data_IF_388363657702
#
_entry.id   IF_388363657702
#
_cell.length_a   1.000
_cell.length_b   1.000
_cell.length_c   1.000
_cell.angle_alpha   90.00
_cell.angle_beta   90.00
_cell.angle_gamma   90.00
#
_symmetry.space_group_name_H-M   'P 1'
#
loop_
_entity.id
_entity.type
_entity.pdbx_description
1 polymer ?
#
# COMPACT_ATOMS: atom_id res chain seq x y z
N UNK A 1 7.55 -7.16 -8.43
CA UNK A 1 7.46 -8.07 -7.14
C UNK A 1 8.90 -8.99 -7.31
N UNK A 2 9.91 -9.20 -6.56
CA UNK A 2 10.83 -10.61 -7.10
C UNK A 2 10.72 -11.39 -5.89
N UNK A 3 11.28 -12.33 -6.42
CA UNK A 3 10.77 -14.19 -5.12
C UNK A 3 12.33 -14.32 -4.62
N UNK A 4 12.55 -14.50 -3.66
CA UNK A 4 14.10 -14.66 -3.43
C UNK A 4 13.81 -16.00 -2.23
N UNK A 5 15.14 -17.01 -2.25
CA UNK A 5 15.10 -18.14 -1.29
C UNK A 5 15.11 -17.62 0.32
N UNK A 6 15.07 -18.32 0.99
CA UNK A 6 15.24 -17.65 2.86
C UNK A 6 16.43 -17.72 3.00
N UNK A 7 17.19 -18.60 2.32
CA UNK A 7 18.54 -18.31 2.59
C UNK A 7 19.22 -17.12 2.07
N UNK A 8 18.60 -16.92 0.71
CA UNK A 8 19.21 -15.64 0.36
C UNK A 8 18.97 -14.25 0.94
N UNK A 9 17.73 -14.14 1.28
CA UNK A 9 16.66 -13.04 2.19
C UNK A 9 17.70 -12.92 3.57
N UNK A 10 18.30 -14.01 4.68
CA UNK A 10 18.88 -13.58 5.70
C UNK A 10 20.08 -13.40 5.66
N UNK A 11 20.85 -13.69 4.42
CA UNK A 11 22.04 -12.73 3.92
C UNK A 11 22.22 -11.49 3.60
N UNK A 12 20.82 -11.25 2.67
CA UNK A 12 20.98 -10.07 1.96
C UNK A 12 19.74 -9.14 2.88
N UNK A 13 19.11 -9.23 3.62
CA UNK A 13 18.15 -8.75 4.54
C UNK A 13 18.06 -7.48 4.51
N UNK A 14 19.10 -6.55 4.84
CA UNK A 14 19.40 -5.53 4.86
C UNK A 14 19.13 -4.91 2.78
N UNK A 15 19.80 -5.07 2.39
CA UNK A 15 19.58 -4.60 0.83
C UNK A 15 18.35 -5.05 0.70
N UNK A 16 17.50 -5.90 0.62
CA UNK A 16 15.99 -6.13 0.43
C UNK A 16 15.15 -5.33 0.87
N UNK A 17 15.49 -4.85 2.30
CA UNK A 17 14.86 -3.54 2.85
C UNK A 17 14.94 -2.39 2.73
N UNK A 18 16.34 -1.89 2.60
CA UNK A 18 16.02 -0.87 1.58
C UNK A 18 15.57 -0.39 0.23
N UNK A 19 15.77 -1.41 -1.28
CA UNK A 19 15.52 -1.84 -2.00
C UNK A 19 13.53 -2.09 -2.24
N UNK A 20 13.08 -2.59 -0.94
CA UNK A 20 11.07 -2.55 -1.19
C UNK A 20 10.71 -1.02 -0.28
N UNK A 21 12.00 -0.11 0.29
CA UNK A 21 11.78 1.38 0.29
C UNK A 21 12.14 2.09 -0.62
N UNK A 22 12.54 1.90 -1.43
CA UNK A 22 13.05 2.67 -2.54
C UNK A 22 12.22 2.58 -3.95
N UNK A 23 11.86 1.29 -4.06
CA UNK A 23 11.14 0.96 -5.35
C UNK A 23 9.55 0.95 -4.94
N UNK A 24 9.31 1.05 -3.90
CA UNK A 24 7.66 0.79 -3.40
C UNK A 24 7.38 -0.12 -3.95
N UNK A 25 7.95 -1.72 -4.43
CA UNK A 25 7.75 -2.32 -4.42
C UNK A 25 7.91 -3.77 -3.26
N UNK A 26 7.38 -4.86 -3.42
CA UNK A 26 7.35 -6.22 -2.57
C UNK A 26 8.28 -6.99 -2.98
N UNK A 27 9.02 -8.18 -2.04
CA UNK A 27 9.42 -9.64 -2.56
C UNK A 27 9.09 -9.80 -1.30
N UNK A 28 8.73 -11.20 -2.35
CA UNK A 28 8.50 -12.82 -1.68
C UNK A 28 9.87 -13.22 -1.26
N UNK A 29 9.63 -14.21 -0.05
CA UNK A 29 10.76 -14.81 0.69
C UNK A 29 10.30 -16.23 0.47
N UNK A 30 10.25 -17.34 -0.56
CA UNK A 30 10.42 -18.17 -0.50
C UNK A 30 10.51 -19.41 0.40
N UNK A 31 10.39 -19.87 1.46
CA UNK A 31 10.75 -21.12 2.20
C UNK A 31 10.39 -22.58 1.90
N UNK A 32 11.59 -23.35 1.71
CA UNK A 32 11.13 -24.77 1.70
C UNK A 32 10.66 -25.71 2.90
N UNK A 33 10.57 -25.56 3.94
CA UNK A 33 10.48 -26.06 5.10
C UNK A 33 9.54 -25.16 6.10
N UNK A 34 8.57 -24.25 5.18
CA UNK A 34 7.74 -23.93 6.06
C UNK A 34 6.00 -23.85 5.45
N UNK A 35 4.97 -23.65 6.38
CA UNK A 35 3.82 -23.76 5.54
C UNK A 35 3.43 -22.68 4.55
N UNK A 36 4.89 -21.67 4.21
CA UNK A 36 3.97 -20.92 3.07
C UNK A 36 5.23 -20.10 3.08
N UNK A 37 5.21 -19.11 2.24
CA UNK A 37 5.97 -17.95 1.85
C UNK A 37 6.03 -16.42 2.79
N UNK A 38 6.40 -15.73 2.20
CA UNK A 38 6.23 -14.42 2.97
C UNK A 38 6.47 -13.39 2.30
N UNK A 39 5.67 -11.99 2.43
CA UNK A 39 6.04 -11.42 1.63
C UNK A 39 6.99 -9.66 2.73
N UNK A 40 7.41 -9.17 1.98
CA UNK A 40 8.09 -7.88 2.81
C UNK A 40 7.85 -7.28 1.46
N UNK A 41 7.47 -5.86 2.49
CA UNK A 41 7.16 -4.72 1.89
C UNK A 41 7.70 -3.44 2.62
N UNK A 42 7.15 -1.84 2.02
CA UNK A 42 7.69 -0.81 3.37
C UNK A 42 6.81 -0.86 3.67
N UNK A 43 6.80 -0.08 4.94
CA UNK A 43 5.75 -0.11 5.79
C UNK A 43 4.64 1.36 5.46
N UNK A 44 5.03 1.87 4.50
CA UNK A 44 4.13 3.09 3.75
C UNK A 44 3.39 2.38 2.52
N UNK A 45 3.72 1.65 2.16
CA UNK A 45 3.14 0.89 0.82
C UNK A 45 2.24 -0.25 1.98
N UNK A 46 2.32 -0.86 2.99
CA UNK A 46 1.41 -1.53 4.21
C UNK A 46 0.46 -0.65 4.49
N UNK A 47 1.30 0.50 4.48
CA UNK A 47 -0.08 1.42 5.31
C UNK A 47 -1.10 2.03 4.36
N UNK A 48 -0.95 2.25 3.09
CA UNK A 48 -1.41 3.02 2.26
C UNK A 48 -1.98 1.90 1.93
N UNK A 49 -2.11 0.17 1.75
CA UNK A 49 -2.96 -0.64 1.42
C UNK A 49 -3.97 -1.12 2.54
N UNK A 50 -4.11 -0.74 4.05
CA UNK A 50 -4.96 -0.71 4.72
C UNK A 50 -5.78 0.15 4.91
N UNK A 51 -5.28 1.07 4.69
CA UNK A 51 -6.03 2.17 4.38
C UNK A 51 -6.97 2.57 3.34
N UNK A 52 -6.94 1.99 2.53
CA UNK A 52 -7.48 1.18 1.31
C UNK A 52 -8.54 0.65 1.05
N UNK A 53 -7.89 -0.52 2.06
CA UNK A 53 -8.90 -1.54 1.95
C UNK A 53 -10.20 -0.98 3.98
N UNK A 54 -9.52 -0.67 4.62
CA UNK A 54 -10.44 0.82 5.42
C UNK A 54 -11.37 1.24 4.76
N UNK A 55 -11.01 2.24 3.97
CA UNK A 55 -12.06 2.85 3.46
C UNK A 55 -12.84 2.74 2.47
N UNK A 56 -12.60 1.35 1.77
CA UNK A 56 -13.21 0.68 0.79
C UNK A 56 -14.01 -0.22 1.23
N UNK A 57 -14.00 -0.86 2.46
CA UNK A 57 -14.80 -2.22 3.23
C UNK A 57 -16.42 -1.61 3.41
N UNK A 58 -16.58 0.20 3.61
CA UNK A 58 -17.90 0.11 3.68
C UNK A 58 -18.07 0.34 2.03
N UNK A 59 -19.38 -0.44 1.11
CA UNK A 59 -19.88 -0.03 0.10
C UNK A 59 -19.92 1.57 -0.12
N UNK A 60 -20.92 1.93 0.54
CA UNK A 60 -21.73 3.20 0.32
C UNK A 60 -20.16 4.41 0.48
N UNK A 61 -19.34 4.00 1.58
CA UNK A 61 -18.10 4.93 1.15
C UNK A 61 -17.47 4.82 0.30
N UNK A 62 -17.49 3.42 -0.26
CA UNK A 62 -16.24 3.13 -1.69
C UNK A 62 -17.08 4.20 -2.74
N UNK A 63 -18.33 3.64 -3.36
CA UNK A 63 -19.32 4.52 -3.68
C UNK A 63 -19.37 6.06 -4.09
N UNK A 64 -19.03 6.99 -2.50
CA UNK A 64 -18.77 8.23 -2.59
C UNK A 64 -17.74 8.50 -2.47
N UNK A 65 -16.77 7.80 -2.40
CA UNK A 65 -15.24 7.72 -2.86
C UNK A 65 -14.81 7.97 -3.99
N UNK A 66 -15.49 6.67 -4.83
CA UNK A 66 -15.34 6.73 -6.80
C UNK A 66 -16.14 7.89 -7.43
N UNK A 67 -17.35 8.26 -6.30
CA UNK A 67 -17.56 9.59 -7.27
C UNK A 67 -17.04 11.08 -6.87
N UNK A 68 -16.67 10.88 -5.88
CA UNK A 68 -15.55 12.23 -5.40
C UNK A 68 -14.23 12.27 -6.46
N UNK A 69 -13.73 10.80 -7.02
CA UNK A 69 -12.69 10.98 -7.92
C UNK A 69 -12.84 11.49 -9.35
N UNK A 70 -14.17 11.09 -9.43
CA UNK A 70 -14.90 10.99 -10.70
C UNK A 70 -14.95 12.83 -11.47
N UNK A 71 -15.44 13.39 -10.26
CA UNK A 71 -15.80 14.48 -10.31
C UNK A 71 -14.22 15.44 -10.21
N UNK A 72 -13.43 15.21 -9.35
CA UNK A 72 -12.23 16.00 -9.35
C UNK A 72 -11.73 15.64 -10.68
N UNK A 73 -11.08 14.33 -11.20
CA UNK A 73 -10.93 14.01 -12.74
C UNK A 73 -11.74 15.04 -14.03
N UNK A 74 -12.90 14.78 -13.32
CA UNK A 74 -13.65 15.77 -14.34
C UNK A 74 -13.61 17.06 -14.26
N UNK A 75 -13.01 18.02 -13.02
CA UNK A 75 -12.64 19.52 -12.91
C UNK A 75 -13.92 19.81 -12.78
N UNK A 76 -14.42 18.59 -11.90
CA UNK A 76 -15.72 19.71 -11.38
C UNK A 76 -15.64 20.41 -9.37
N UNK A 77 -14.13 20.08 -9.03
CA UNK A 77 -13.90 20.65 -7.93
C UNK A 77 -14.23 21.61 -7.75
N UNK A 78 -14.78 22.53 -6.78
CA UNK A 78 -15.44 23.63 -6.18
C UNK A 78 -14.27 24.06 -4.90
N UNK A 79 -13.92 25.43 -5.38
CA UNK A 79 -12.71 26.04 -4.12
C UNK A 79 -14.33 26.49 -3.06
N UNK A 80 -13.13 25.94 -2.02
CA UNK A 80 -14.40 26.79 -0.57
C UNK A 80 -13.26 27.27 0.30
N UNK A 81 -13.26 28.45 0.92
CA UNK A 81 -12.70 28.56 2.08
C UNK A 81 -13.08 27.70 3.27
N UNK A 82 -11.72 27.44 3.92
CA UNK A 82 -11.84 27.15 5.52
C UNK A 82 -12.63 27.46 6.52
N UNK A 83 -13.73 27.00 6.86
CA UNK A 83 -14.38 27.76 8.10
C UNK A 83 -13.66 28.04 9.75
N UNK A 84 -13.68 29.01 9.97
CA UNK A 84 -13.22 29.08 10.98
C UNK A 84 -13.15 27.88 12.38
N UNK A 85 -12.10 27.64 12.65
CA UNK A 85 -12.57 26.53 13.67
C UNK A 85 -12.61 27.92 15.15
N UNK A 86 -13.76 27.75 15.76
CA UNK A 86 -14.08 28.57 16.85
C UNK A 86 -12.99 28.01 18.56
#
# INVERSE_FOLDING_TARGET
MRVVTYSHARNALKSILDEVVQDADVTIISRRDAEGDAVVMSLSSYNSIMETLHLTSNPVNAAALAKAIAQDKAGQAQDRQLLPTD
#
